data_IF_634651971291
#
_entry.id   IF_634651971291
#
_cell.length_a   1.000
_cell.length_b   1.000
_cell.length_c   1.000
_cell.angle_alpha   90.00
_cell.angle_beta   90.00
_cell.angle_gamma   90.00
#
_symmetry.space_group_name_H-M   'P 1'
#
loop_
_entity.id
_entity.type
_entity.pdbx_description
1 polymer ?
#
# COMPACT_ATOMS: atom_id res chain seq x y z
N UNK A 1 7.04 10.09 9.68
CA UNK A 1 6.06 9.45 8.69
C UNK A 1 6.31 8.38 7.51
N UNK A 2 5.48 7.46 6.58
CA UNK A 2 6.24 6.64 6.00
C UNK A 2 7.25 7.21 4.95
N UNK A 3 6.32 8.35 4.00
CA UNK A 3 7.42 9.07 3.19
C UNK A 3 8.48 9.51 3.64
N UNK A 4 9.03 9.75 4.68
CA UNK A 4 9.85 10.19 5.32
C UNK A 4 11.20 8.57 5.47
N UNK A 5 10.71 7.90 6.10
CA UNK A 5 11.32 6.63 6.22
C UNK A 5 11.79 5.58 5.20
N UNK A 6 11.06 5.54 4.19
CA UNK A 6 11.57 5.37 2.72
C UNK A 6 12.01 6.22 2.02
N UNK A 7 12.48 7.16 1.87
CA UNK A 7 13.05 8.24 1.13
C UNK A 7 14.31 7.83 2.59
N UNK A 8 14.93 8.32 3.51
CA UNK A 8 15.81 7.97 4.37
C UNK A 8 16.32 6.84 4.33
N UNK A 9 15.80 5.39 3.98
CA UNK A 9 16.37 4.48 3.37
C UNK A 9 17.23 4.07 2.22
N UNK A 10 16.67 5.15 1.38
CA UNK A 10 17.13 4.96 -0.16
C UNK A 10 16.39 3.77 -1.00
N UNK A 11 14.77 3.72 -0.33
CA UNK A 11 14.28 2.40 -1.13
C UNK A 11 13.74 3.18 -2.21
N UNK A 12 13.69 2.18 -3.40
CA UNK A 12 13.37 2.77 -4.70
C UNK A 12 11.96 2.66 -5.13
N UNK A 13 11.45 1.47 -4.49
CA UNK A 13 10.33 0.63 -4.48
C UNK A 13 9.60 -0.34 -3.64
N UNK A 14 8.48 -0.34 -3.23
CA UNK A 14 8.61 -1.39 -2.17
C UNK A 14 7.45 -2.56 -2.85
N UNK A 15 7.87 -3.66 -2.80
CA UNK A 15 7.22 -4.41 -3.46
C UNK A 15 5.81 -5.03 -2.90
N UNK A 16 5.77 -4.74 -1.08
CA UNK A 16 4.87 -5.49 -0.27
C UNK A 16 4.70 -4.60 0.74
N UNK A 17 3.49 -4.04 1.08
CA UNK A 17 3.01 -3.63 2.49
C UNK A 17 1.93 -4.19 3.00
N UNK A 18 2.30 -4.79 4.40
CA UNK A 18 1.21 -5.58 4.86
C UNK A 18 0.81 -4.68 6.27
N UNK A 19 -0.35 -3.42 6.15
CA UNK A 19 -0.87 -2.36 6.96
C UNK A 19 -1.48 -2.93 7.98
N UNK A 20 -1.93 -2.65 9.16
CA UNK A 20 -2.72 -2.85 9.98
C UNK A 20 -2.70 -1.85 11.10
N UNK A 21 -3.44 -1.09 10.88
CA UNK A 21 -3.29 -0.12 11.85
C UNK A 21 -4.69 0.50 12.28
N UNK A 22 -5.12 -0.20 12.94
CA UNK A 22 -6.90 -0.57 13.85
C UNK A 22 -7.79 0.87 13.53
N UNK A 23 -8.09 1.34 11.98
CA UNK A 23 -8.30 2.49 12.11
C UNK A 23 -7.96 4.04 11.48
N UNK A 24 -6.28 4.08 11.74
CA UNK A 24 -5.77 5.28 11.57
C UNK A 24 -5.34 5.04 9.92
N UNK A 25 -5.78 4.55 9.02
CA UNK A 25 -5.25 3.90 8.08
C UNK A 25 -5.31 5.17 7.08
N UNK A 26 -5.98 6.30 7.42
CA UNK A 26 -6.45 7.69 6.63
C UNK A 26 -5.04 8.71 6.95
N UNK A 27 -4.59 8.36 8.29
CA UNK A 27 -3.24 8.92 8.40
C UNK A 27 -1.91 8.48 7.67
N UNK A 28 -1.73 7.10 7.78
CA UNK A 28 -1.10 6.38 6.98
C UNK A 28 -1.06 6.80 5.44
N UNK A 29 -2.04 7.36 4.76
CA UNK A 29 -2.54 7.87 3.60
C UNK A 29 -2.11 9.48 2.89
N UNK A 30 -2.13 9.89 4.48
CA UNK A 30 -1.50 11.10 4.05
C UNK A 30 -0.53 11.49 4.50
N UNK A 31 0.15 10.69 5.58
CA UNK A 31 1.86 10.48 5.68
C UNK A 31 2.26 9.63 5.05
N UNK A 32 2.36 8.75 3.48
CA UNK A 32 2.52 7.60 3.30
C UNK A 32 2.26 7.97 1.51
N UNK A 33 1.62 8.51 0.62
CA UNK A 33 1.11 8.73 -0.69
C UNK A 33 2.29 8.69 -1.34
N UNK A 34 3.66 9.53 -1.39
CA UNK A 34 4.45 9.33 -2.11
C UNK A 34 5.15 7.44 -2.22
N UNK A 35 4.88 7.18 -0.89
CA UNK A 35 5.60 5.53 -0.77
C UNK A 35 4.59 4.55 -1.40
N UNK A 36 2.93 4.82 -1.22
CA UNK A 36 2.08 3.80 -1.53
C UNK A 36 2.05 4.18 -2.92
N UNK A 37 2.11 5.42 -3.73
CA UNK A 37 2.73 5.40 -5.09
C UNK A 37 3.88 4.74 -5.79
N UNK A 38 4.55 3.89 -4.79
CA UNK A 38 5.52 3.49 -5.46
C UNK A 38 5.82 1.82 -4.90
N UNK A 39 4.46 1.66 -4.13
CA UNK A 39 4.36 0.04 -3.80
C UNK A 39 3.49 -0.78 -4.47
N UNK A 40 3.77 -1.97 -4.93
CA UNK A 40 3.64 -2.85 -5.81
C UNK A 40 2.20 -3.42 -5.15
N UNK A 41 2.25 -4.34 -4.06
CA UNK A 41 1.42 -4.73 -3.36
C UNK A 41 0.84 -3.80 -2.02
N UNK A 42 -0.15 -3.95 -1.72
CA UNK A 42 -0.94 -3.50 -0.29
C UNK A 42 -1.80 -4.48 0.02
N UNK A 43 -1.06 -4.90 1.35
CA UNK A 43 -2.00 -5.74 2.34
C UNK A 43 -3.00 -4.97 3.68
N UNK A 44 -4.38 -4.66 3.48
CA UNK A 44 -4.62 -3.69 4.75
C UNK A 44 -6.17 -4.48 4.90
N UNK A 45 -6.56 -4.15 6.11
CA UNK A 45 -7.77 -4.07 6.82
C UNK A 45 -8.87 -3.02 6.47
N UNK A 46 -10.05 -2.93 6.56
CA UNK A 46 -10.61 -2.52 6.16
C UNK A 46 -12.15 -2.96 6.73
N UNK A 47 -13.22 -2.82 7.31
CA UNK A 47 -14.44 -2.66 7.69
C UNK A 47 -15.61 -1.72 6.67
N UNK A 48 -16.83 -2.29 6.78
CA UNK A 48 -17.56 -1.65 6.26
C UNK A 48 -18.88 -1.33 7.46
N UNK A 49 -18.59 -1.57 8.60
CA UNK A 49 -18.81 -0.91 9.54
C UNK A 49 -17.92 -0.38 10.22
N UNK A 50 -18.02 0.27 11.14
CA UNK A 50 -16.98 1.33 11.84
C UNK A 50 -17.09 0.66 13.08
N UNK A 51 -15.89 -0.05 13.24
CA UNK A 51 -15.66 -0.72 14.54
C UNK A 51 -14.48 0.41 15.48
N UNK A 52 -14.11 0.97 14.62
CA UNK A 52 -12.58 1.99 15.26
C UNK A 52 -13.29 3.52 14.66
N UNK A 53 -13.15 4.60 16.01
CA UNK A 53 -13.16 5.99 14.72
C UNK A 53 -12.52 6.41 13.94
N UNK A 54 -12.94 6.67 12.91
CA UNK A 54 -12.09 7.15 11.33
C UNK A 54 -11.67 5.48 10.55
N UNK A 55 -12.18 4.24 11.36
CA UNK A 55 -12.05 2.97 10.13
C UNK A 55 -12.61 3.48 9.28
N UNK A 56 -11.72 3.34 7.87
CA UNK A 56 -12.18 3.27 6.64
C UNK A 56 -13.33 2.43 6.03
N UNK A 57 -13.86 2.22 5.18
CA UNK A 57 -14.88 1.39 4.24
C UNK A 57 -14.09 1.14 3.28
N UNK A 58 -14.27 -0.17 2.48
CA UNK A 58 -13.40 -0.39 1.47
C UNK A 58 -13.17 1.11 0.04
N UNK A 59 -14.77 1.29 -0.01
CA UNK A 59 -15.11 2.34 -0.92
C UNK A 59 -14.12 3.60 -0.35
N UNK A 60 -14.15 3.77 0.40
CA UNK A 60 -13.10 5.09 0.71
C UNK A 60 -11.74 5.08 0.75
N UNK A 61 -11.25 3.82 0.96
CA UNK A 61 -9.89 3.82 0.77
C UNK A 61 -9.79 3.35 -0.88
N UNK A 62 -10.31 3.06 -1.82
CA UNK A 62 -9.93 2.60 -2.94
C UNK A 62 -9.97 4.11 -3.63
N UNK A 63 -10.76 5.15 -2.82
CA UNK A 63 -10.88 7.15 -3.34
C UNK A 63 -9.67 7.01 -3.23
N UNK A 64 -9.01 6.61 -2.09
CA UNK A 64 -7.73 7.33 -2.07
C UNK A 64 -6.55 6.33 -2.42
N UNK A 65 -7.00 5.47 -2.88
CA UNK A 65 -5.73 4.43 -3.59
C UNK A 65 -5.88 4.39 -5.00
N UNK A 66 -5.83 5.69 -5.74
CA UNK A 66 -6.40 5.73 -7.20
C UNK A 66 -5.32 4.55 -8.14
N UNK A 67 -4.41 4.47 -8.02
CA UNK A 67 -3.75 3.50 -8.61
C UNK A 67 -3.66 1.96 -8.25
N UNK A 68 -4.21 1.95 -7.58
CA UNK A 68 -4.75 0.12 -6.89
C UNK A 68 -5.94 -0.37 -6.96
N UNK A 69 -5.79 -1.67 -7.78
CA UNK A 69 -7.23 -2.33 -7.81
C UNK A 69 -7.14 -3.33 -7.08
N UNK A 70 -8.59 -4.22 -6.32
CA UNK A 70 -8.37 -5.12 -5.86
C UNK A 70 -7.78 -6.63 -6.50
N UNK A 71 -7.23 -7.16 -6.17
CA UNK A 71 -6.58 -8.59 -6.41
C UNK A 71 -7.54 -9.61 -5.71
N UNK A 72 -7.64 -9.34 -4.36
CA UNK A 72 -8.62 -10.56 -3.51
C UNK A 72 -8.87 -9.84 -2.48
N UNK A 73 -10.27 -10.39 -1.45
CA UNK A 73 -11.03 -9.69 -0.69
C UNK A 73 -11.00 -11.19 0.11
N UNK A 74 -10.54 -10.44 1.37
CA UNK A 74 -11.05 -11.52 2.92
C UNK A 74 -12.37 -10.76 3.82
N UNK A 75 -12.66 -11.43 4.68
CA UNK A 75 -13.55 -10.69 5.45
C UNK A 75 -13.48 -9.30 6.31
N UNK A 76 -12.39 -9.08 6.25
CA UNK A 76 -12.11 -7.73 7.18
C UNK A 76 -10.80 -7.32 6.38
N UNK A 77 -9.98 -7.79 5.58
CA UNK A 77 -9.15 -7.52 4.78
C UNK A 77 -8.83 -7.90 3.04
N UNK A 78 -8.09 -6.49 2.61
CA UNK A 78 -8.42 -6.26 0.62
C UNK A 78 -6.87 -6.26 0.64
N UNK A 79 -6.63 -8.00 -0.38
CA UNK A 79 -5.44 -7.41 -1.58
C UNK A 79 -5.48 -6.43 -2.53
N UNK A 80 -4.25 -5.52 -2.52
CA UNK A 80 -3.87 -4.40 -4.01
C UNK A 80 -3.33 -4.79 -4.71
N UNK A 81 -2.95 -4.72 -5.67
CA UNK A 81 -2.13 -4.39 -6.46
C UNK A 81 -2.19 -3.30 -7.39
N UNK A 82 -0.99 -2.26 -7.08
CA UNK A 82 -0.74 -1.17 -8.21
C UNK A 82 -0.59 -1.33 -9.77
N UNK A 83 -1.41 -0.54 -10.31
CA UNK A 83 -1.33 -0.67 -11.65
C UNK A 83 -0.54 -0.11 -12.28
N UNK A 84 0.25 0.57 -11.84
CA UNK A 84 1.42 1.39 -12.56
C UNK A 84 3.00 0.82 -12.45
N UNK A 85 3.00 -0.30 -11.72
CA UNK A 85 4.16 -0.76 -11.20
C UNK A 85 4.23 -2.11 -11.99
N UNK A 86 4.87 -2.17 -13.17
CA UNK A 86 4.75 -3.79 -13.67
C UNK A 86 5.76 -4.57 -13.21
N UNK A 87 5.58 -5.91 -12.78
CA UNK A 87 6.10 -7.15 -12.34
C UNK A 87 7.71 -6.46 -12.85
N UNK A 88 8.73 -6.83 -11.91
CA UNK A 88 10.26 -6.98 -12.28
C UNK A 88 10.34 -8.11 -13.07
N UNK A 89 11.25 -7.54 -13.95
CA UNK A 89 11.64 -8.92 -14.96
C UNK A 89 12.64 -9.48 -14.08
N UNK A 90 12.63 -10.70 -13.64
CA UNK A 90 13.88 -11.34 -13.06
C UNK A 90 15.12 -11.28 -13.50
N UNK A 91 15.22 -11.09 -14.77
CA UNK A 91 16.77 -11.67 -15.91
C UNK A 91 16.96 -9.80 -15.86
N UNK A 92 16.48 -8.92 -15.27
CA UNK A 92 17.55 -7.40 -15.33
C UNK A 92 18.06 -7.24 -14.36
N UNK A 93 17.91 -8.31 -12.78
CA UNK A 93 18.65 -8.03 -11.44
C UNK A 93 19.97 -8.33 -11.28
N UNK A 94 20.91 -8.77 -12.73
CA UNK A 94 22.38 -8.43 -13.00
C UNK A 94 22.59 -7.71 -13.21
N UNK A 95 23.08 -6.74 -12.25
CA UNK A 95 24.36 -6.03 -12.15
C UNK A 95 24.33 -5.09 -11.34
N UNK A 96 25.01 -4.78 -10.40
CA UNK A 96 24.73 -4.35 -9.13
C UNK A 96 25.41 -4.62 -7.68
N UNK A 97 25.80 -5.65 -8.07
CA UNK A 97 27.15 -6.66 -7.49
C UNK A 97 28.78 -6.66 -7.97
N UNK A 98 29.40 -6.42 -7.43
CA UNK A 98 30.76 -6.27 -8.02
C UNK A 98 31.11 -5.07 -9.01
#
# INVERSE_FOLDING_TARGET
MLDTWRREQGIDTVDFIWMDVQGAEMDVFRGGANTLARTRYLYTEYNDRELYEGQCTLPQLLDCLKYFKVLDRYPDDVLLENERIGIPNPKKRKADFL
#
